data_IF_119246311699
#
_entry.id   IF_119246311699
#
_cell.length_a   1.000
_cell.length_b   1.000
_cell.length_c   1.000
_cell.angle_alpha   90.00
_cell.angle_beta   90.00
_cell.angle_gamma   90.00
#
_symmetry.space_group_name_H-M   'P 1'
#
loop_
_entity.id
_entity.type
_entity.pdbx_description
1 polymer ?
#
# COMPACT_ATOMS: atom_id res chain seq x y z
N UNK A 1 -13.52 -27.91 11.59
CA UNK A 1 -13.25 -25.97 11.97
C UNK A 1 -12.18 -25.76 11.49
N UNK A 2 -11.69 -24.62 10.59
CA UNK A 2 -11.33 -23.93 9.60
C UNK A 2 -10.31 -22.99 10.50
N UNK A 3 -9.21 -23.85 10.51
CA UNK A 3 -8.20 -23.03 12.28
C UNK A 3 -7.98 -21.80 11.03
N UNK A 4 -7.77 -20.64 11.63
CA UNK A 4 -7.59 -19.03 11.69
C UNK A 4 -6.37 -18.86 11.17
N UNK A 5 -5.88 -19.21 9.83
CA UNK A 5 -4.53 -19.30 9.60
C UNK A 5 -3.89 -17.92 9.58
N UNK A 6 -3.32 -17.65 10.63
CA UNK A 6 -2.62 -16.47 10.79
C UNK A 6 -1.22 -15.91 9.87
N UNK A 7 -0.91 -17.23 9.09
CA UNK A 7 0.20 -17.20 8.00
C UNK A 7 -0.54 -16.64 6.78
N UNK A 8 -1.51 -16.65 6.53
CA UNK A 8 -2.27 -15.86 5.13
C UNK A 8 -1.42 -14.96 4.90
N UNK A 9 -0.28 -14.78 4.07
CA UNK A 9 -0.05 -13.24 3.51
C UNK A 9 -0.74 -12.63 2.90
N UNK A 10 -0.87 -11.69 3.33
CA UNK A 10 -2.00 -10.26 2.61
C UNK A 10 -1.97 -10.36 1.44
N UNK A 11 -3.41 -10.97 0.76
CA UNK A 11 -3.21 -11.12 -0.43
C UNK A 11 -2.87 -9.62 -1.44
N UNK A 12 -2.94 -9.96 -1.94
CA UNK A 12 -2.94 -8.78 -3.36
C UNK A 12 -4.12 -7.77 -3.33
N UNK A 13 -4.68 -8.41 -3.76
CA UNK A 13 -6.14 -7.81 -3.20
C UNK A 13 -6.39 -7.05 -1.93
N UNK A 14 -6.25 -7.60 -1.01
CA UNK A 14 -6.33 -6.82 0.72
C UNK A 14 -5.80 -5.44 0.55
N UNK A 15 -4.30 -5.23 -0.10
CA UNK A 15 -3.98 -4.05 -0.49
C UNK A 15 -4.08 -3.37 -1.43
N UNK A 16 -5.00 -3.96 -2.46
CA UNK A 16 -5.63 -3.31 -3.84
C UNK A 16 -6.86 -3.04 -2.87
N UNK A 17 -7.69 -3.19 -2.24
CA UNK A 17 -9.06 -2.66 -1.53
C UNK A 17 -8.46 -1.38 -0.51
N UNK A 18 -7.41 -2.41 -0.14
CA UNK A 18 -7.24 -0.40 0.90
C UNK A 18 -6.81 0.43 0.51
N UNK A 19 -5.82 0.58 -0.34
CA UNK A 19 -5.49 1.50 -1.41
C UNK A 19 -6.43 2.20 -1.72
N UNK A 20 -7.39 1.77 -2.57
CA UNK A 20 -8.25 1.95 -3.52
C UNK A 20 -9.63 2.88 -2.08
N UNK A 21 -9.64 2.30 -1.18
CA UNK A 21 -10.58 2.88 -0.24
C UNK A 21 -9.72 3.97 0.15
N UNK A 22 -8.79 3.72 0.44
CA UNK A 22 -7.73 5.27 0.85
C UNK A 22 -7.43 6.53 -0.59
N UNK A 23 -7.60 5.85 -1.34
CA UNK A 23 -7.72 7.04 -2.75
C UNK A 23 -9.36 7.56 -2.45
N UNK A 24 -10.48 6.80 -2.30
CA UNK A 24 -11.31 7.16 -2.66
C UNK A 24 -11.66 8.27 -1.03
N UNK A 25 -11.64 7.90 -0.06
CA UNK A 25 -11.72 8.58 1.16
C UNK A 25 -10.86 10.20 0.82
N UNK A 26 -9.61 10.27 0.27
CA UNK A 26 -9.12 11.21 -0.26
C UNK A 26 -9.75 11.67 -0.99
N UNK A 27 -10.38 11.32 -2.32
CA UNK A 27 -11.22 12.13 -3.02
C UNK A 27 -12.33 13.20 -2.36
N UNK A 28 -13.00 12.15 -1.31
CA UNK A 28 -14.17 12.48 -0.45
C UNK A 28 -13.87 13.67 0.23
N UNK A 29 -12.77 13.93 0.62
CA UNK A 29 -11.64 14.79 1.19
C UNK A 29 -11.49 16.07 0.60
N UNK A 30 -10.81 15.65 -0.35
CA UNK A 30 -10.80 16.71 -1.53
C UNK A 30 -12.05 17.73 -1.66
N UNK A 31 -13.21 17.02 -2.29
CA UNK A 31 -14.57 17.32 -2.77
C UNK A 31 -15.06 17.90 -2.06
N UNK A 32 -15.29 17.52 -0.41
CA UNK A 32 -16.10 18.24 0.75
C UNK A 32 -15.58 19.31 1.24
N UNK A 33 -14.00 18.79 1.77
CA UNK A 33 -13.74 19.78 2.26
C UNK A 33 -12.69 21.33 1.64
N UNK A 34 -11.41 20.66 0.85
CA UNK A 34 -10.58 21.71 0.22
C UNK A 34 -10.68 22.27 -0.93
N UNK A 35 -12.01 22.13 -1.58
CA UNK A 35 -12.98 22.39 -2.50
C UNK A 35 -13.48 23.81 -2.12
N UNK A 36 -14.07 24.03 -0.57
CA UNK A 36 -14.87 25.05 -0.39
C UNK A 36 -13.52 25.93 0.21
N UNK A 37 -12.70 25.33 1.16
CA UNK A 37 -11.06 25.96 1.91
C UNK A 37 -10.11 26.23 0.86
N UNK A 38 -10.33 25.78 -0.41
CA UNK A 38 -8.59 25.89 -0.93
C UNK A 38 -7.49 25.42 0.15
N UNK A 39 -7.70 24.93 1.65
CA UNK A 39 -6.33 24.57 1.94
C UNK A 39 -6.49 23.06 2.80
N UNK A 40 -5.43 22.44 2.23
CA UNK A 40 -5.48 21.04 2.82
C UNK A 40 -4.78 21.16 3.67
N UNK A 41 -5.55 20.69 5.05
CA UNK A 41 -5.66 20.38 6.81
C UNK A 41 -4.33 19.00 6.39
N UNK A 42 -3.08 19.86 7.93
CA UNK A 42 -1.78 18.58 7.78
C UNK A 42 -3.28 17.31 8.89
N UNK A 43 -3.79 17.10 9.34
CA UNK A 43 -4.40 16.08 9.79
C UNK A 43 -4.99 14.91 8.99
N UNK A 44 -6.00 15.39 7.83
CA UNK A 44 -6.36 14.51 7.25
C UNK A 44 -4.89 13.67 5.77
N UNK A 45 -4.02 14.56 6.08
CA UNK A 45 -2.52 14.50 5.18
C UNK A 45 -2.07 13.16 6.17
N UNK A 46 -1.55 13.26 7.50
CA UNK A 46 -1.35 12.42 7.79
C UNK A 46 -2.12 11.09 8.14
N UNK A 47 -3.55 11.59 7.90
CA UNK A 47 -4.78 9.90 8.08
C UNK A 47 -4.03 9.19 6.78
N UNK A 48 -3.81 10.02 5.88
CA UNK A 48 -3.31 9.51 4.77
C UNK A 48 -2.12 8.69 4.42
N UNK A 49 -1.07 9.56 5.07
CA UNK A 49 0.33 8.75 4.85
C UNK A 49 0.87 7.43 5.91
N UNK A 50 0.02 7.59 7.15
CA UNK A 50 0.53 6.60 7.81
C UNK A 50 -0.38 5.04 7.93
N UNK A 51 -1.46 5.32 7.46
CA UNK A 51 -1.81 3.93 7.02
C UNK A 51 -1.05 3.68 5.62
N UNK A 52 -1.01 4.40 4.44
CA UNK A 52 -0.65 3.43 3.66
C UNK A 52 0.97 3.28 3.28
N UNK A 53 1.63 4.13 4.45
CA UNK A 53 3.04 3.21 4.23
C UNK A 53 3.32 2.62 5.42
N UNK A 54 2.43 2.54 6.22
CA UNK A 54 2.55 0.99 6.99
C UNK A 54 2.01 -0.08 6.13
N UNK A 55 0.98 0.17 4.99
CA UNK A 55 0.30 -1.57 4.39
C UNK A 55 1.41 -1.76 3.14
N UNK A 56 2.12 -0.34 2.61
CA UNK A 56 2.97 -0.66 1.40
C UNK A 56 4.15 -1.39 2.39
N UNK A 57 4.64 -1.14 3.65
CA UNK A 57 5.61 -1.49 4.27
C UNK A 57 5.44 -3.28 4.50
N UNK A 58 4.60 -3.39 5.19
CA UNK A 58 3.97 -4.55 5.66
C UNK A 58 3.73 -5.43 3.80
N UNK A 59 3.47 -5.14 2.73
CA UNK A 59 3.32 -5.85 1.52
C UNK A 59 5.00 -6.00 0.88
N UNK A 60 5.84 -5.07 1.39
CA UNK A 60 7.24 -4.79 1.08
C UNK A 60 8.17 -6.72 1.14
N UNK A 61 7.77 -6.62 3.10
CA UNK A 61 7.68 -7.58 3.70
C UNK A 61 7.42 -9.11 3.46
N UNK A 62 6.36 -9.15 2.83
CA UNK A 62 5.47 -10.31 2.87
C UNK A 62 6.36 -10.87 1.27
N UNK A 63 6.02 -9.93 0.37
CA UNK A 63 6.16 -10.41 -1.07
C UNK A 63 7.90 -10.19 -1.30
N UNK A 64 8.84 -10.20 0.24
CA UNK A 64 9.91 -10.52 -0.39
C UNK A 64 10.71 -9.18 -0.84
N UNK A 65 10.52 -7.87 -0.93
CA UNK A 65 11.24 -7.43 -1.85
C UNK A 65 12.21 -6.80 -1.03
N UNK A 66 13.32 -6.23 -1.49
CA UNK A 66 14.69 -5.41 -0.72
C UNK A 66 14.26 -4.32 0.31
N UNK A 67 14.74 -4.45 1.27
CA UNK A 67 14.66 -3.41 2.41
C UNK A 67 14.99 -1.92 1.85
N UNK A 68 15.95 -1.78 0.79
CA UNK A 68 16.07 -0.73 0.00
C UNK A 68 14.53 0.02 -0.72
N UNK A 69 13.32 -1.05 -1.15
CA UNK A 69 12.32 -0.51 -1.70
C UNK A 69 11.65 0.40 -0.80
N UNK A 70 11.68 0.24 0.78
CA UNK A 70 11.15 1.27 1.95
C UNK A 70 11.75 2.43 1.99
N UNK A 71 13.21 2.75 1.76
CA UNK A 71 13.27 3.89 1.04
C UNK A 71 13.24 4.53 0.21
N UNK A 72 13.08 3.66 -1.32
CA UNK A 72 12.27 4.42 -2.32
C UNK A 72 10.95 4.69 -1.69
N UNK A 73 9.97 4.54 -1.57
CA UNK A 73 8.79 4.77 -0.82
C UNK A 73 9.13 6.19 -0.03
N UNK A 74 10.00 6.46 0.69
CA UNK A 74 9.77 7.38 1.47
C UNK A 74 10.12 9.02 0.09
N UNK A 75 11.02 8.53 -0.55
CA UNK A 75 11.27 9.46 -1.75
C UNK A 75 10.34 9.25 -3.21
N UNK A 76 9.76 8.34 -3.50
CA UNK A 76 8.86 8.53 -4.41
C UNK A 76 7.11 7.56 -3.98
N UNK A 77 6.63 7.82 -2.85
CA UNK A 77 5.34 7.30 -2.43
C UNK A 77 4.54 7.26 -3.80
N UNK A 78 3.96 7.69 -4.71
CA UNK A 78 3.27 7.91 -5.73
C UNK A 78 3.61 6.54 -6.71
N UNK A 79 4.83 6.66 -6.66
CA UNK A 79 5.40 5.60 -7.96
C UNK A 79 5.46 4.10 -7.65
N UNK A 80 5.72 4.29 -6.28
CA UNK A 80 5.82 2.85 -5.49
C UNK A 80 4.62 2.29 -5.47
N UNK A 81 3.37 3.16 -5.15
CA UNK A 81 2.32 2.59 -4.41
C UNK A 81 1.58 1.59 -5.62
N UNK A 82 1.42 2.47 -6.87
CA UNK A 82 1.07 1.72 -8.08
C UNK A 82 2.25 0.47 -8.32
N UNK A 83 3.65 0.69 -8.18
CA UNK A 83 4.73 -0.62 -8.79
C UNK A 83 4.20 -2.17 -7.66
N UNK A 84 3.30 -1.33 -6.61
CA UNK A 84 3.53 -2.50 -5.44
C UNK A 84 2.16 -3.69 -5.93
N UNK A 85 0.94 -2.99 -6.95
CA UNK A 85 0.50 -3.55 -6.99
C UNK A 85 0.58 -4.62 -8.14
N UNK A 86 1.69 -4.57 -8.93
CA UNK A 86 1.95 -5.22 -9.72
C UNK A 86 2.83 -7.07 -8.60
N UNK A 87 2.44 -7.84 -9.81
CA UNK A 87 2.74 -9.18 -9.04
C UNK A 87 4.92 -9.27 -8.81
N UNK A 88 5.07 -9.66 -7.99
CA UNK A 88 6.78 -9.35 -7.72
C UNK A 88 7.08 -10.81 -8.89
N UNK A 89 7.79 -10.59 -9.30
CA UNK A 89 8.61 -11.13 -10.60
C UNK A 89 9.38 -12.44 -9.69
N UNK A 90 9.77 -12.01 -8.41
CA UNK A 90 11.00 -12.87 -8.09
C UNK A 90 10.48 -14.26 -7.28
N UNK A 91 9.16 -14.40 -7.30
CA UNK A 91 8.70 -15.60 -7.27
C UNK A 91 8.68 -16.66 -8.50
N UNK A 92 9.04 -16.49 -9.41
CA UNK A 92 9.23 -17.32 -10.88
C UNK A 92 10.35 -17.87 -10.57
N UNK A 93 11.54 -17.89 -10.01
CA UNK A 93 12.85 -18.43 -9.74
C UNK A 93 13.05 -19.38 -9.48
N UNK A 94 12.08 -19.92 -7.97
CA UNK A 94 12.19 -20.90 -7.24
C UNK A 94 11.35 -22.40 -7.26
N UNK A 95 10.80 -21.99 -8.77
CA UNK A 95 10.02 -23.43 -8.81
C UNK A 95 10.55 -24.27 -10.28
N UNK A 96 11.37 -23.61 -10.95
CA UNK A 96 12.19 -24.07 -12.19
C UNK A 96 13.62 -25.02 -11.98
N UNK A 97 13.95 -24.91 -10.23
CA UNK A 97 15.06 -25.81 -10.06
C UNK A 97 14.02 -26.47 -8.81
N UNK A 98 13.38 -27.66 -9.20
CA UNK A 98 13.79 -29.08 -8.25
C UNK A 98 13.26 -30.17 -9.49
#
# INVERSE_FOLDING_TARGET
>A
MKTFNYQDKEGRANYIVFVVFQALWFFLYLLFYASKTSEIGFIPLILLILPTLSCAVRRINDAGYSKAIIVLLCVAPYIMLIFMAFPSSIKEKNQTSA
#
